data_IF_478323451014
#
_entry.id   IF_478323451014
#
_cell.length_a   1.000
_cell.length_b   1.000
_cell.length_c   1.000
_cell.angle_alpha   90.00
_cell.angle_beta   90.00
_cell.angle_gamma   90.00
#
_symmetry.space_group_name_H-M   'P 1'
#
loop_
_entity.id
_entity.type
_entity.pdbx_description
1 polymer ?
#
# COMPACT_ATOMS: atom_id res chain seq x y z
N UNK A 1 1.13 -27.08 -11.24
CA UNK A 1 -0.61 -26.83 -11.22
C UNK A 1 -0.24 -25.28 -10.70
N UNK A 2 -1.14 -24.53 -11.78
CA UNK A 2 -1.66 -23.45 -11.46
C UNK A 2 -2.36 -23.27 -10.29
N UNK A 3 -2.21 -22.52 -9.38
CA UNK A 3 -3.38 -22.02 -8.12
C UNK A 3 -4.29 -21.17 -8.73
N UNK A 4 -5.58 -21.98 -8.35
CA UNK A 4 -6.89 -20.64 -8.48
C UNK A 4 -6.57 -19.37 -8.00
N UNK A 5 -7.42 -18.57 -8.60
CA UNK A 5 -7.10 -16.80 -8.92
C UNK A 5 -7.07 -16.55 -7.27
N UNK A 6 -8.27 -17.16 -6.20
CA UNK A 6 -8.29 -16.31 -5.11
C UNK A 6 -6.90 -17.02 -4.02
N UNK A 7 -7.07 -18.39 -4.58
CA UNK A 7 -5.56 -18.69 -3.57
C UNK A 7 -4.15 -18.05 -3.75
N UNK A 8 -4.11 -17.85 -5.13
CA UNK A 8 -2.59 -17.29 -5.51
C UNK A 8 -2.87 -15.37 -5.15
N UNK A 9 -4.22 -14.64 -4.96
CA UNK A 9 -4.39 -13.89 -4.26
C UNK A 9 -3.73 -13.64 -2.53
N UNK A 10 -4.75 -14.85 -2.00
CA UNK A 10 -4.30 -14.90 -0.20
C UNK A 10 -2.58 -14.86 -0.49
N UNK A 11 -2.30 -15.92 -0.94
CA UNK A 11 -1.02 -16.43 -0.70
C UNK A 11 -0.42 -14.97 -0.74
N UNK A 12 -0.39 -14.11 -2.07
CA UNK A 12 0.56 -12.97 -2.15
C UNK A 12 0.34 -11.80 -1.01
N UNK A 13 -1.30 -11.80 -0.73
CA UNK A 13 -1.21 -10.70 0.21
C UNK A 13 -0.64 -11.51 1.17
N UNK A 14 0.13 -12.52 1.94
CA UNK A 14 0.07 -13.30 3.31
C UNK A 14 1.77 -12.80 3.16
N UNK A 15 2.08 -13.06 1.73
CA UNK A 15 4.01 -12.88 1.70
C UNK A 15 4.12 -11.72 1.64
N UNK A 16 3.93 -10.76 0.28
CA UNK A 16 3.92 -9.72 0.10
C UNK A 16 3.08 -8.72 0.77
N UNK A 17 2.36 -8.91 1.18
CA UNK A 17 1.45 -7.57 2.23
C UNK A 17 2.27 -7.52 3.66
N UNK A 18 2.66 -8.55 3.83
CA UNK A 18 3.62 -7.64 5.00
C UNK A 18 4.26 -7.29 5.21
N UNK A 19 5.61 -7.11 3.69
CA UNK A 19 6.33 -6.41 3.41
C UNK A 19 5.98 -4.43 3.05
N UNK A 20 4.61 -4.71 2.50
CA UNK A 20 4.37 -3.41 1.89
C UNK A 20 3.90 -2.71 3.19
N UNK A 21 3.19 -3.32 4.52
CA UNK A 21 2.84 -2.65 5.34
C UNK A 21 3.97 -2.22 6.19
N UNK A 22 5.31 -3.22 6.71
CA UNK A 22 6.48 -2.83 6.75
C UNK A 22 6.79 -1.22 5.90
N UNK A 23 7.18 -1.38 4.41
CA UNK A 23 7.65 -0.08 4.05
C UNK A 23 6.72 1.12 4.36
N UNK A 24 5.54 1.04 4.30
CA UNK A 24 4.67 1.80 4.35
C UNK A 24 4.57 2.62 5.62
N UNK A 25 5.17 1.86 7.02
CA UNK A 25 5.13 2.43 8.24
C UNK A 25 6.19 3.13 8.29
N UNK A 26 7.50 2.14 7.50
CA UNK A 26 8.20 2.88 7.65
C UNK A 26 8.32 4.46 7.16
N UNK A 27 8.03 4.67 5.79
CA UNK A 27 7.23 5.67 4.96
C UNK A 27 6.88 6.82 6.13
N UNK A 28 5.76 6.40 6.58
CA UNK A 28 4.48 6.62 7.80
C UNK A 28 5.30 7.97 8.54
N UNK A 29 6.57 7.11 9.14
CA UNK A 29 7.23 7.83 10.65
C UNK A 29 8.24 8.66 9.96
N UNK A 30 8.95 7.91 8.59
CA UNK A 30 9.77 9.07 8.20
C UNK A 30 9.39 10.59 7.04
N UNK A 31 7.99 10.35 6.72
CA UNK A 31 7.55 11.48 5.92
C UNK A 31 7.37 12.17 7.80
N UNK A 32 6.41 11.76 8.78
CA UNK A 32 6.15 12.20 9.96
C UNK A 32 7.34 12.88 10.77
N UNK A 33 8.46 12.72 10.51
CA UNK A 33 9.45 13.76 10.68
C UNK A 33 9.39 15.46 10.33
N UNK A 34 9.19 15.35 9.15
CA UNK A 34 8.55 16.81 8.69
C UNK A 34 8.01 17.78 9.72
N UNK A 35 6.72 16.90 10.11
CA UNK A 35 5.75 17.80 10.99
C UNK A 35 6.72 18.57 11.87
N UNK A 36 7.45 17.77 12.34
CA UNK A 36 9.05 19.09 13.24
C UNK A 36 9.21 19.87 12.47
N UNK A 37 9.55 20.07 11.84
CA UNK A 37 10.17 21.42 10.64
C UNK A 37 9.28 22.83 11.15
N UNK A 38 10.37 23.86 11.49
CA UNK A 38 9.82 25.08 12.05
C UNK A 38 9.25 25.96 10.43
N UNK A 39 9.63 25.32 9.53
CA UNK A 39 8.71 25.74 8.15
C UNK A 39 7.13 25.14 7.59
N UNK A 40 6.24 26.10 8.01
CA UNK A 40 5.02 25.53 8.03
C UNK A 40 4.84 24.90 6.23
N UNK A 41 5.33 25.04 5.33
CA UNK A 41 5.00 24.58 3.64
C UNK A 41 5.99 22.86 3.75
N UNK A 42 6.84 22.77 4.86
CA UNK A 42 7.38 20.99 4.91
C UNK A 42 6.59 20.46 5.43
N UNK A 43 5.82 21.23 6.81
CA UNK A 43 5.00 20.74 8.15
C UNK A 43 3.96 20.11 7.28
N UNK A 44 3.24 21.41 6.80
CA UNK A 44 1.96 20.74 5.70
C UNK A 44 2.21 20.15 4.91
N UNK A 45 3.26 19.92 4.02
CA UNK A 45 3.47 18.45 2.75
C UNK A 45 3.87 17.45 4.00
N UNK A 46 4.81 17.17 5.24
CA UNK A 46 4.36 16.41 5.73
C UNK A 46 3.74 15.59 6.11
N UNK A 47 2.25 16.19 6.51
CA UNK A 47 0.92 15.85 7.23
C UNK A 47 0.07 15.49 6.15
N UNK A 48 0.14 15.87 4.45
CA UNK A 48 -0.24 15.22 3.52
C UNK A 48 0.00 14.05 3.18
N UNK A 49 1.64 13.74 2.80
CA UNK A 49 2.43 13.14 2.75
C UNK A 49 2.03 11.63 3.35
N UNK A 50 1.97 12.05 4.94
CA UNK A 50 1.36 10.54 5.68
C UNK A 50 0.28 10.16 5.40
N UNK A 51 -0.67 10.94 5.41
CA UNK A 51 -1.81 10.52 4.98
C UNK A 51 -2.17 9.70 3.92
N UNK A 52 -1.53 10.51 3.24
CA UNK A 52 -1.35 9.85 1.88
C UNK A 52 -0.72 8.29 1.34
N UNK A 53 0.22 8.12 2.59
CA UNK A 53 0.32 6.70 2.13
C UNK A 53 -0.29 5.98 3.03
N UNK A 54 -0.61 6.65 3.89
CA UNK A 54 -1.63 5.86 5.10
C UNK A 54 -3.07 4.80 4.05
N UNK A 55 -3.55 5.98 3.15
CA UNK A 55 -4.44 5.53 2.32
C UNK A 55 -4.06 4.56 1.17
N UNK A 56 -2.44 5.02 0.73
CA UNK A 56 -2.16 4.06 -0.67
C UNK A 56 -1.68 2.65 -0.10
N UNK A 57 -1.18 2.35 1.01
CA UNK A 57 -1.54 1.31 1.89
C UNK A 57 -2.81 0.43 2.08
N UNK A 58 -3.87 1.16 2.45
CA UNK A 58 -5.31 0.51 2.09
C UNK A 58 -5.48 -0.22 1.05
N UNK A 59 -5.01 0.90 -0.21
CA UNK A 59 -5.15 0.72 -1.42
C UNK A 59 -4.56 -0.52 -1.82
N UNK A 60 -3.43 -0.79 -1.80
CA UNK A 60 -2.78 -1.84 -2.07
C UNK A 60 -3.35 -3.33 -1.09
N UNK A 61 -3.68 -3.11 -0.01
CA UNK A 61 -4.17 -4.54 0.49
C UNK A 61 -5.84 -5.25 0.08
N UNK A 62 -6.27 -3.48 -0.29
CA UNK A 62 -8.06 -4.13 -0.36
C UNK A 62 -8.47 -3.55 -1.62
N UNK A 63 -8.04 -2.63 -2.05
CA UNK A 63 -8.85 -1.98 -3.55
C UNK A 63 -7.74 -3.19 -4.80
N UNK A 64 -6.46 -3.24 -4.46
CA UNK A 64 -5.80 -3.91 -5.33
C UNK A 64 -6.38 -5.40 -5.72
N UNK A 65 -6.15 -5.99 -4.76
CA UNK A 65 -7.21 -7.53 -4.30
C UNK A 65 -8.26 -7.95 -5.35
N UNK A 66 -9.40 -6.88 -5.11
CA UNK A 66 -10.78 -6.37 -4.94
C UNK A 66 -10.67 -6.45 -6.63
N UNK A 67 -10.01 -5.62 -7.03
CA UNK A 67 -9.28 -5.09 -8.78
C UNK A 67 -9.10 -6.30 -9.72
N UNK A 68 -8.36 -7.31 -8.85
CA UNK A 68 -7.75 -8.38 -9.54
C UNK A 68 -8.97 -9.30 -9.73
N UNK A 69 -9.54 -9.53 -8.65
CA UNK A 69 -11.28 -10.55 -8.68
C UNK A 69 -12.10 -9.95 -9.78
N UNK A 70 -11.79 -8.53 -9.94
CA UNK A 70 -13.62 -8.21 -10.49
C UNK A 70 -12.96 -8.04 -12.18
N UNK A 71 -11.76 -7.33 -12.37
CA UNK A 71 -11.21 -7.72 -13.66
C UNK A 71 -10.61 -9.22 -14.29
N UNK A 72 -10.85 -10.05 -13.75
CA UNK A 72 -10.18 -11.31 -13.91
C UNK A 72 -9.43 -11.76 -15.05
N UNK A 73 -8.00 -10.46 -15.23
CA UNK A 73 -7.22 -10.41 -16.24
C UNK A 73 -7.11 -11.86 -16.52
N UNK A 74 -7.49 -11.85 -18.01
CA UNK A 74 -7.06 -13.45 -18.74
C UNK A 74 -5.33 -12.79 -19.23
N UNK A 75 -4.40 -13.61 -17.96
CA UNK A 75 -3.15 -13.49 -18.18
C UNK A 75 -2.96 -14.62 -19.07
N UNK A 76 -3.18 -14.49 -20.48
CA UNK A 76 -2.80 -15.20 -21.74
C UNK A 76 -1.37 -15.46 -21.48
N UNK A 77 -0.50 -16.05 -20.79
CA UNK A 77 0.59 -16.59 -20.80
C UNK A 77 0.85 -17.50 -21.37
#
# INVERSE_FOLDING_TARGET
AGRSLPEAIRQTLLTTGKAMIFTSVILFFGFGILLTSNFTGTSVFGLLTSITLFVALLADLMVLPTLILLFKPKLTV
#
